data_IF_449403510971
#
_entry.id   IF_449403510971
#
_cell.length_a   1.000
_cell.length_b   1.000
_cell.length_c   1.000
_cell.angle_alpha   90.00
_cell.angle_beta   90.00
_cell.angle_gamma   90.00
#
_symmetry.space_group_name_H-M   'P 1'
#
loop_
_entity.id
_entity.type
_entity.pdbx_description
1 polymer ?
#
# COMPACT_ATOMS: atom_id res chain seq x y z
N UNK A 1 -20.52 -2.39 -12.93
CA UNK A 1 -19.84 -2.48 -11.48
C UNK A 1 -21.13 -2.52 -10.84
N UNK A 2 -21.82 -1.68 -10.44
CA UNK A 2 -22.92 -1.57 -9.39
C UNK A 2 -23.68 -3.90 -9.35
N UNK A 3 -23.87 -4.05 -10.48
CA UNK A 3 -24.48 -5.20 -10.56
C UNK A 3 -23.62 -6.29 -9.77
N UNK A 4 -21.99 -6.35 -10.48
CA UNK A 4 -21.33 -7.21 -9.56
C UNK A 4 -20.82 -7.05 -8.05
N UNK A 5 -21.12 -5.59 -7.75
CA UNK A 5 -20.67 -5.59 -6.52
C UNK A 5 -21.77 -6.05 -5.60
N UNK A 6 -23.38 -5.75 -6.31
CA UNK A 6 -24.31 -6.06 -5.39
C UNK A 6 -24.02 -8.16 -5.21
N UNK A 7 -24.30 -8.71 -6.30
CA UNK A 7 -23.52 -10.01 -6.49
C UNK A 7 -22.00 -10.07 -5.38
N UNK A 8 -21.46 -9.66 -5.27
CA UNK A 8 -19.89 -10.04 -3.78
C UNK A 8 -20.77 -9.49 -2.86
N UNK A 9 -21.36 -8.36 -2.40
CA UNK A 9 -22.19 -8.28 -1.16
C UNK A 9 -23.04 -9.09 -0.77
N UNK A 10 -23.90 -9.87 -1.76
CA UNK A 10 -24.48 -11.24 -1.44
C UNK A 10 -23.87 -12.12 -0.90
N UNK A 11 -22.35 -12.38 -0.87
CA UNK A 11 -21.71 -13.58 -0.80
C UNK A 11 -21.12 -12.98 0.97
N UNK A 12 -21.96 -11.70 1.38
CA UNK A 12 -20.89 -11.17 2.58
C UNK A 12 -19.55 -10.87 2.56
N UNK A 13 -18.95 -10.73 1.43
CA UNK A 13 -17.81 -9.86 1.13
C UNK A 13 -17.85 -8.30 0.57
N UNK A 14 -16.99 -7.71 0.39
CA UNK A 14 -17.37 -6.48 0.02
C UNK A 14 -16.28 -6.14 -1.51
N UNK A 15 -16.54 -5.29 -1.95
CA UNK A 15 -16.06 -4.76 -3.51
C UNK A 15 -15.19 -3.88 -3.42
N UNK A 16 -13.65 -3.71 -4.01
CA UNK A 16 -12.97 -3.01 -4.33
C UNK A 16 -13.31 -2.38 -5.79
N UNK A 17 -12.34 -1.10 -5.68
CA UNK A 17 -11.75 -0.78 -7.17
C UNK A 17 -11.07 0.00 -7.60
N UNK A 18 -10.35 0.60 -8.87
CA UNK A 18 -9.18 0.94 -8.84
C UNK A 18 -9.31 2.16 -10.05
N UNK A 19 -7.95 3.29 -9.81
CA UNK A 19 -8.67 4.45 -10.28
C UNK A 19 -7.04 5.11 -10.33
N UNK A 20 -6.35 5.89 -10.83
CA UNK A 20 -5.24 7.07 -10.81
C UNK A 20 -5.35 8.25 -10.63
N UNK A 21 -4.66 8.78 -9.30
CA UNK A 21 -4.60 10.35 -9.05
C UNK A 21 -3.41 10.94 -10.97
N UNK A 22 -3.64 10.64 -11.96
CA UNK A 22 -3.36 10.72 -13.32
C UNK A 22 -4.37 11.05 -14.08
N UNK A 23 -3.69 11.48 -15.61
CA UNK A 23 -4.51 11.70 -16.56
C UNK A 23 -5.35 9.97 -16.85
N UNK A 24 -4.58 8.99 -16.82
CA UNK A 24 -5.15 7.39 -17.03
C UNK A 24 -4.36 7.15 -16.03
N UNK A 25 -5.05 5.63 -16.43
CA UNK A 25 -4.57 4.27 -15.27
C UNK A 25 -3.07 4.05 -15.79
N UNK A 26 -2.37 3.20 -15.01
CA UNK A 26 -1.14 2.39 -15.69
C UNK A 26 -1.72 1.77 -16.71
N UNK A 27 -2.89 1.20 -16.70
CA UNK A 27 -3.13 0.42 -18.05
C UNK A 27 -3.77 0.78 -19.20
N UNK A 28 -3.94 2.26 -19.21
CA UNK A 28 -4.13 3.37 -20.12
C UNK A 28 -5.71 3.33 -20.66
N UNK A 29 -6.32 3.14 -19.51
CA UNK A 29 -8.02 3.53 -19.04
C UNK A 29 -8.29 4.87 -18.59
N UNK A 30 -8.91 5.80 -18.36
CA UNK A 30 -9.57 6.96 -17.91
C UNK A 30 -9.47 6.77 -16.62
N UNK A 31 -9.01 7.65 -15.86
CA UNK A 31 -8.26 7.81 -14.52
C UNK A 31 -9.00 8.98 -14.01
N UNK A 32 -8.61 9.47 -12.75
CA UNK A 32 -9.77 10.50 -11.95
C UNK A 32 -9.12 11.38 -12.01
N UNK A 33 -8.05 12.45 -12.25
CA UNK A 33 -7.11 13.56 -12.19
C UNK A 33 -8.44 14.91 -12.53
N UNK A 34 -8.77 15.52 -11.39
CA UNK A 34 -10.03 16.44 -12.27
C UNK A 34 -11.56 16.33 -11.97
N UNK A 35 -11.26 15.09 -11.70
CA UNK A 35 -12.95 14.54 -12.37
C UNK A 35 -13.24 13.92 -10.82
N UNK A 36 -12.35 14.00 -9.79
CA UNK A 36 -12.27 13.40 -8.46
C UNK A 36 -13.76 13.00 -7.48
N UNK A 37 -14.52 14.23 -7.44
CA UNK A 37 -15.54 14.05 -7.28
C UNK A 37 -17.34 13.30 -7.65
N UNK A 38 -16.86 13.68 -9.29
CA UNK A 38 -17.83 12.67 -10.17
C UNK A 38 -17.49 11.18 -9.77
N UNK A 39 -15.99 10.78 -10.11
CA UNK A 39 -15.57 9.33 -9.76
C UNK A 39 -16.22 8.73 -8.40
N UNK A 40 -16.05 10.14 -7.29
CA UNK A 40 -15.92 9.19 -5.70
C UNK A 40 -17.86 9.03 -5.96
N UNK A 41 -18.54 10.02 -6.03
CA UNK A 41 -19.99 9.86 -6.18
C UNK A 41 -20.39 8.71 -7.40
N UNK A 42 -19.31 8.13 -8.09
CA UNK A 42 -19.92 7.16 -9.24
C UNK A 42 -19.90 5.82 -8.25
N UNK A 43 -18.38 6.16 -7.39
CA UNK A 43 -17.73 4.58 -6.83
C UNK A 43 -19.03 4.43 -6.12
N UNK A 44 -19.19 5.47 -5.31
CA UNK A 44 -20.15 5.34 -4.46
C UNK A 44 -22.17 4.63 -4.56
N UNK A 45 -22.07 5.16 -5.98
CA UNK A 45 -23.37 4.88 -6.66
C UNK A 45 -23.95 3.34 -6.88
N UNK A 46 -22.24 2.91 -7.31
CA UNK A 46 -22.04 0.93 -7.18
C UNK A 46 -22.08 0.46 -6.49
N UNK A 47 -21.63 0.89 -4.90
CA UNK A 47 -21.79 0.11 -4.19
C UNK A 47 -19.97 -0.32 -3.61
N UNK A 48 -19.15 0.75 -3.92
CA UNK A 48 -17.58 0.16 -3.63
C UNK A 48 -17.82 0.29 -2.34
N UNK A 49 -16.55 -0.73 -1.61
CA UNK A 49 -16.07 -0.74 -0.62
C UNK A 49 -14.88 0.08 -0.30
N UNK A 50 -14.33 -0.04 -1.34
CA UNK A 50 -12.03 0.14 -1.12
C UNK A 50 -12.05 0.91 -2.69
N UNK A 51 -10.88 1.81 -2.44
CA UNK A 51 -10.33 1.77 -3.38
C UNK A 51 -8.46 2.08 -3.50
N UNK A 52 -8.52 1.78 -4.33
CA UNK A 52 -6.86 1.72 -5.15
C UNK A 52 -6.38 2.94 -5.95
N UNK A 53 -5.86 3.69 -5.61
CA UNK A 53 -5.63 5.45 -6.34
C UNK A 53 -3.75 5.44 -6.91
N UNK A 54 -3.58 4.92 -7.82
CA UNK A 54 -2.46 4.59 -8.41
C UNK A 54 -1.99 5.94 -8.70
N UNK A 55 -0.67 6.10 -9.16
CA UNK A 55 0.15 7.24 -9.26
C UNK A 55 0.47 7.50 -11.24
N UNK A 56 0.15 6.50 -11.80
CA UNK A 56 0.84 6.98 -13.24
C UNK A 56 -0.07 8.04 -14.12
N UNK A 57 0.84 8.72 -14.58
CA UNK A 57 0.52 9.40 -15.92
C UNK A 57 0.34 10.73 -15.38
N UNK A 58 0.86 11.21 -14.29
CA UNK A 58 0.51 12.75 -13.50
C UNK A 58 0.63 13.46 -14.80
N UNK A 59 0.05 14.49 -15.14
CA UNK A 59 0.05 15.67 -15.32
C UNK A 59 1.11 16.62 -15.23
N UNK A 60 1.95 17.66 -16.31
CA UNK A 60 3.36 17.93 -15.87
C UNK A 60 2.81 19.51 -15.12
N UNK A 61 1.81 20.08 -15.04
CA UNK A 61 1.50 21.15 -13.76
C UNK A 61 1.14 20.20 -12.74
N UNK A 62 0.95 19.13 -12.54
CA UNK A 62 0.81 18.13 -11.45
C UNK A 62 1.75 17.31 -10.57
N UNK A 63 3.45 17.28 -11.07
CA UNK A 63 4.45 16.88 -10.86
C UNK A 63 5.12 17.79 -9.61
N UNK A 64 5.68 16.63 -8.72
CA UNK A 64 6.55 17.80 -7.87
C UNK A 64 7.22 18.61 -7.83
N UNK A 65 7.55 19.45 -7.02
CA UNK A 65 9.03 20.07 -7.06
C UNK A 65 10.44 19.17 -7.18
N UNK A 66 10.24 17.94 -5.82
CA UNK A 66 11.37 17.70 -5.55
C UNK A 66 11.00 15.92 -5.73
N UNK A 67 11.75 15.07 -5.85
CA UNK A 67 11.53 13.56 -5.75
C UNK A 67 12.23 13.25 -4.37
N UNK A 68 11.25 12.15 -3.56
CA UNK A 68 11.30 11.40 -2.49
C UNK A 68 12.35 10.36 -2.44
N UNK A 69 12.65 10.36 -1.71
CA UNK A 69 14.14 9.16 -1.44
C UNK A 69 13.36 7.72 -1.04
N UNK A 70 13.34 7.12 -2.51
CA UNK A 70 12.68 6.03 -2.35
C UNK A 70 13.55 4.85 -3.12
N UNK A 71 14.21 3.99 -2.21
CA UNK A 71 15.66 3.07 -2.67
C UNK A 71 15.41 2.27 -3.66
N UNK A 72 14.22 2.08 -4.07
CA UNK A 72 13.70 1.42 -4.93
C UNK A 72 14.20 1.08 -6.29
N UNK A 73 15.09 0.01 -7.02
CA UNK A 73 16.12 -0.02 -7.90
C UNK A 73 15.13 -0.29 -8.82
N UNK A 74 13.90 0.36 -9.57
CA UNK A 74 13.08 0.15 -10.72
C UNK A 74 13.84 1.04 -11.97
N UNK A 75 14.61 1.86 -11.24
CA UNK A 75 16.04 2.42 -12.16
C UNK A 75 17.32 2.05 -12.26
N UNK A 76 17.32 1.27 -11.88
CA UNK A 76 18.93 0.01 -11.98
C UNK A 76 19.82 0.53 -10.99
N UNK A 77 19.98 1.43 -10.14
CA UNK A 77 21.09 2.02 -9.42
C UNK A 77 20.91 1.38 -8.18
N UNK A 78 21.96 0.49 -7.51
CA UNK A 78 22.22 0.26 -6.11
C UNK A 78 22.82 1.34 -5.51
N UNK A 79 21.91 1.65 -4.29
CA UNK A 79 22.40 2.89 -3.77
C UNK A 79 22.87 2.07 -2.06
N UNK A 80 24.21 3.20 -2.01
CA UNK A 80 25.07 2.04 -1.06
C UNK A 80 23.93 2.95 0.14
N UNK A 81 24.01 1.98 0.92
CA UNK A 81 22.88 2.00 2.05
C UNK A 81 21.76 2.44 2.09
N UNK A 82 21.32 2.30 1.07
CA UNK A 82 19.91 2.55 0.84
C UNK A 82 19.48 4.83 0.07
N UNK A 83 20.70 5.01 0.37
CA UNK A 83 21.49 6.92 0.09
C UNK A 83 21.01 7.21 -0.75
N UNK A 84 19.66 7.42 -1.08
CA UNK A 84 19.85 8.51 -2.30
C UNK A 84 20.97 9.69 -2.87
N UNK A 85 21.35 10.06 -3.73
CA UNK A 85 22.45 11.29 -4.19
C UNK A 85 21.37 12.04 -3.99
N UNK A 86 22.42 13.61 -3.32
CA UNK A 86 21.70 14.70 -3.41
C UNK A 86 21.93 15.39 -4.81
N UNK A 87 21.15 15.66 -5.17
CA UNK A 87 21.64 16.48 -6.84
C UNK A 87 19.68 18.22 -6.44
N UNK A 88 19.84 18.88 -7.80
CA UNK A 88 19.09 19.38 -7.73
C UNK A 88 17.38 19.50 -7.68
N UNK A 89 17.00 17.83 -8.24
CA UNK A 89 15.50 17.10 -7.42
C UNK A 89 15.64 17.19 -6.12
N UNK A 90 16.83 17.28 -5.33
CA UNK A 90 16.27 16.73 -3.67
C UNK A 90 15.38 17.96 -3.07
N UNK A 91 14.67 17.09 -2.29
CA UNK A 91 14.27 18.28 -1.40
C UNK A 91 14.89 18.41 -0.16
N UNK A 92 14.83 20.07 0.11
CA UNK A 92 15.63 20.30 1.51
C UNK A 92 15.19 19.30 2.68
N UNK A 93 16.18 19.26 3.83
CA UNK A 93 15.29 18.63 4.97
C UNK A 93 13.94 19.32 5.74
N UNK A 94 13.63 20.32 5.29
CA UNK A 94 12.78 21.59 6.09
C UNK A 94 11.73 21.17 5.11
N UNK A 95 11.62 20.70 3.76
CA UNK A 95 10.68 20.25 2.96
C UNK A 95 9.32 19.85 3.55
N UNK A 96 8.03 20.19 3.98
CA UNK A 96 7.29 19.68 4.33
C UNK A 96 5.92 19.11 2.90
N UNK A 97 6.26 18.04 2.99
CA UNK A 97 6.24 16.78 1.95
C UNK A 97 4.54 16.32 2.27
N UNK A 98 3.69 17.29 2.87
CA UNK A 98 2.29 17.19 3.12
C UNK A 98 1.82 18.38 1.96
N UNK A 99 2.58 19.31 1.62
CA UNK A 99 2.17 20.15 0.71
C UNK A 99 2.73 20.16 -0.80
N UNK A 100 3.18 18.55 -1.10
CA UNK A 100 3.55 18.48 -2.33
C UNK A 100 1.90 18.37 -2.94
N UNK A 101 2.44 17.99 -4.61
CA UNK A 101 1.39 18.03 -5.16
C UNK A 101 0.93 16.56 -5.47
N UNK A 102 1.86 15.60 -5.22
CA UNK A 102 1.46 14.56 -4.51
C UNK A 102 0.39 14.04 -3.55
N UNK A 103 0.88 14.51 -2.59
CA UNK A 103 0.16 14.78 -1.10
C UNK A 103 -1.27 15.90 -1.63
N UNK A 104 -1.12 16.46 -2.53
CA UNK A 104 -2.68 17.43 -2.86
C UNK A 104 -3.54 16.52 -3.43
N UNK A 105 -2.63 15.87 -4.74
CA UNK A 105 -3.72 14.70 -5.25
C UNK A 105 -4.16 13.75 -4.56
N UNK A 106 -3.78 13.13 -3.64
CA UNK A 106 -4.44 11.93 -2.79
C UNK A 106 -5.19 13.29 -1.93
N UNK A 107 -5.10 14.23 -1.16
CA UNK A 107 -6.05 14.40 -0.63
C UNK A 107 -7.54 15.14 -1.31
N UNK A 108 -7.67 15.74 -2.38
CA UNK A 108 -8.39 15.61 -3.46
C UNK A 108 -9.39 14.41 -3.49
N UNK A 109 -9.04 13.44 -3.82
CA UNK A 109 -9.54 12.48 -3.86
C UNK A 109 -10.66 11.80 -2.20
N UNK A 110 -9.19 11.83 -1.51
CA UNK A 110 -10.31 11.69 -0.25
C UNK A 110 -11.28 12.73 0.29
N UNK A 111 -11.26 13.63 -0.03
CA UNK A 111 -12.30 14.67 0.02
C UNK A 111 -13.38 14.74 -0.60
N UNK A 112 -13.10 14.13 -1.86
CA UNK A 112 -14.50 13.56 -2.78
C UNK A 112 -14.85 12.58 -2.20
N UNK A 113 -14.23 11.52 -1.61
CA UNK A 113 -14.56 10.22 -1.02
C UNK A 113 -15.36 10.28 0.08
N UNK A 114 -14.75 11.23 1.31
CA UNK A 114 -15.48 11.91 2.43
C UNK A 114 -16.76 12.08 1.97
N UNK A 115 -17.05 13.04 0.75
CA UNK A 115 -18.19 13.43 0.65
C UNK A 115 -19.50 12.91 0.31
N UNK A 116 -18.93 11.33 0.26
CA UNK A 116 -19.93 10.23 -0.23
C UNK A 116 -20.89 9.69 0.79
N UNK A 117 -22.36 9.50 0.72
CA UNK A 117 -22.76 8.85 1.97
C UNK A 117 -22.05 6.87 1.90
N UNK A 118 -21.50 7.10 1.96
CA UNK A 118 -20.51 5.51 1.80
C UNK A 118 -19.18 5.41 1.94
N UNK A 119 -18.99 4.85 3.01
CA UNK A 119 -17.82 4.98 3.69
C UNK A 119 -16.82 3.96 2.29
N UNK A 120 -15.48 4.77 2.02
CA UNK A 120 -14.65 4.24 1.06
C UNK A 120 -13.36 3.98 1.47
N UNK A 121 -12.99 2.72 2.15
CA UNK A 121 -11.62 2.58 2.35
C UNK A 121 -10.47 2.86 1.04
N UNK A 122 -9.80 3.82 1.46
CA UNK A 122 -8.81 4.64 0.76
C UNK A 122 -7.04 4.11 0.73
N UNK A 123 -7.08 3.56 -0.48
CA UNK A 123 -5.39 2.96 -0.69
C UNK A 123 -4.65 3.54 -1.60
N UNK A 124 -4.13 4.24 -1.19
CA UNK A 124 -2.75 4.82 -1.73
C UNK A 124 -1.53 4.39 -2.83
N UNK A 125 -1.40 4.12 -3.90
CA UNK A 125 -0.37 3.51 -4.71
C UNK A 125 0.22 4.28 -5.49
N UNK A 126 0.96 5.19 -4.61
CA UNK A 126 2.06 6.22 -5.17
C UNK A 126 3.62 5.47 -4.37
N UNK A 127 3.95 4.55 -4.17
CA UNK A 127 5.17 3.55 -4.33
C UNK A 127 6.31 4.33 -3.61
N UNK A 128 5.75 4.82 -2.35
CA UNK A 128 6.56 5.40 -1.63
C UNK A 128 7.18 6.56 -1.67
N UNK A 129 6.54 7.23 -2.79
CA UNK A 129 6.90 8.54 -3.31
C UNK A 129 6.29 9.74 -2.67
N UNK A 130 7.04 10.81 -2.71
CA UNK A 130 6.49 12.15 -1.82
C UNK A 130 6.75 11.83 -0.35
N UNK A 131 7.46 11.19 -0.30
CA UNK A 131 7.47 10.41 1.86
C UNK A 131 6.45 10.54 2.24
N UNK A 132 5.64 9.66 1.26
CA UNK A 132 4.23 9.15 1.99
C UNK A 132 3.82 8.48 3.30
N UNK A 133 5.05 8.29 4.23
CA UNK A 133 4.79 7.71 5.42
C UNK A 133 4.58 9.23 6.68
N UNK A 134 4.86 10.42 6.02
CA UNK A 134 4.82 11.74 6.64
C UNK A 134 3.52 11.84 6.51
N UNK A 135 2.79 11.97 5.62
CA UNK A 135 1.43 12.36 5.60
C UNK A 135 0.34 11.35 5.02
N UNK A 136 0.66 10.52 4.92
CA UNK A 136 -0.50 8.89 4.20
C UNK A 136 -1.38 8.67 5.25
N UNK A 137 -1.39 8.97 6.23
CA UNK A 137 -2.60 8.74 7.56
C UNK A 137 -3.34 9.92 7.95
N UNK A 138 -2.86 10.77 7.31
CA UNK A 138 -4.05 11.96 7.44
C UNK A 138 -4.97 12.10 6.03
N UNK A 139 -4.53 11.06 4.95
CA UNK A 139 -4.95 10.76 4.16
C UNK A 139 -5.78 9.74 3.56
N UNK A 140 -5.50 8.55 3.90
CA UNK A 140 -5.78 7.17 3.70
C UNK A 140 -5.53 6.18 4.38
N UNK A 141 -6.43 5.01 4.07
CA UNK A 141 -5.72 3.61 5.21
C UNK A 141 -4.51 2.90 5.27
N UNK A 142 -4.17 3.14 3.91
CA UNK A 142 -2.72 2.38 3.81
C UNK A 142 -2.29 2.96 2.41
N UNK A 143 -0.53 2.86 2.59
CA UNK A 143 0.01 3.68 1.29
C UNK A 143 1.31 2.50 1.08
N UNK A 144 1.40 2.50 -0.14
CA UNK A 144 2.29 1.59 -0.95
C UNK A 144 3.56 2.26 -1.15
N UNK A 145 4.61 1.85 -0.26
CA UNK A 145 6.07 2.52 0.13
C UNK A 145 7.10 1.44 -0.92
N UNK A 146 6.91 1.08 -2.07
CA UNK A 146 7.75 0.91 -3.03
C UNK A 146 6.89 0.43 -4.27
N UNK A 147 7.64 0.59 -5.73
CA UNK A 147 7.37 -0.03 -6.46
C UNK A 147 6.27 -1.21 -6.69
N UNK A 148 6.37 -1.79 -7.76
CA UNK A 148 5.79 -3.12 -7.60
C UNK A 148 6.10 -4.28 -7.64
N UNK A 149 5.54 -5.24 -6.70
CA UNK A 149 6.63 -6.50 -6.50
C UNK A 149 6.40 -7.36 -7.79
N UNK A 150 6.80 -8.35 -7.84
CA UNK A 150 7.10 -9.75 -8.41
C UNK A 150 7.16 -10.92 -7.95
N UNK A 151 6.83 -11.76 -8.23
CA UNK A 151 7.17 -13.19 -7.84
C UNK A 151 8.26 -13.46 -8.11
N UNK A 152 9.56 -13.01 -7.59
CA UNK A 152 10.53 -13.27 -7.11
C UNK A 152 11.47 -12.96 -5.65
N UNK A 153 12.20 -13.87 -4.69
CA UNK A 153 12.62 -13.80 -4.00
C UNK A 153 13.75 -12.43 -3.66
N UNK A 154 14.54 -12.11 -4.75
CA UNK A 154 14.81 -10.99 -4.12
C UNK A 154 13.99 -9.30 -4.36
N UNK A 155 13.03 -9.48 -5.21
CA UNK A 155 12.03 -8.41 -4.82
C UNK A 155 11.57 -8.43 -3.66
N UNK A 156 11.00 -9.82 -3.36
CA UNK A 156 10.38 -10.00 -2.64
C UNK A 156 11.08 -9.29 -0.87
N UNK A 157 12.58 -10.39 -1.17
CA UNK A 157 13.57 -10.00 -0.07
C UNK A 157 13.87 -8.07 0.05
N UNK A 158 13.65 -7.57 -1.20
CA UNK A 158 13.79 -6.08 -1.00
C UNK A 158 12.74 -4.85 -0.88
N UNK A 159 11.81 -5.69 -1.16
CA UNK A 159 10.41 -4.73 -0.13
C UNK A 159 10.65 -4.79 1.17
N UNK A 160 10.69 -5.88 1.46
CA UNK A 160 10.70 -6.48 3.49
C UNK A 160 11.75 -5.32 3.71
N UNK A 161 13.34 -5.17 3.07
CA UNK A 161 14.65 -4.72 3.51
C UNK A 161 14.11 -2.86 3.62
N UNK A 162 13.41 -2.17 2.80
CA UNK A 162 13.01 -1.15 2.63
C UNK A 162 11.90 -1.09 3.83
N UNK A 163 10.91 -1.83 3.65
CA UNK A 163 9.75 -1.38 4.94
C UNK A 163 10.20 -1.85 6.33
N UNK A 164 11.41 -2.39 6.38
CA UNK A 164 11.77 -2.42 7.93
C UNK A 164 12.12 -0.75 8.37
N UNK A 165 12.66 -0.15 7.47
CA UNK A 165 12.98 0.99 7.77
C UNK A 165 11.97 2.38 8.15
N UNK A 166 10.71 1.87 7.59
CA UNK A 166 9.53 2.34 7.48
C UNK A 166 8.03 2.21 8.90
N UNK A 167 8.30 1.22 9.00
CA UNK A 167 7.50 0.83 10.18
C UNK A 167 6.98 1.64 11.20
N UNK A 168 7.76 2.47 11.75
CA UNK A 168 7.44 3.47 12.46
C UNK A 168 6.67 4.04 12.29
N UNK A 169 5.24 4.04 11.08
CA UNK A 169 4.46 4.96 10.16
C UNK A 169 3.44 4.39 10.75
N UNK A 170 3.51 2.41 10.64
CA UNK A 170 2.13 2.13 10.47
C UNK A 170 1.74 1.46 12.34
N UNK A 171 0.38 2.36 12.00
CA UNK A 171 -0.54 1.72 13.62
C UNK A 171 -2.13 1.73 12.73
N UNK A 172 -3.08 1.63 13.83
CA UNK A 172 -4.23 2.24 13.48
C UNK A 172 -4.59 2.92 12.15
N UNK A 173 -5.45 2.46 11.53
CA UNK A 173 -5.78 3.27 10.94
C UNK A 173 -4.93 3.77 9.51
N UNK A 174 -3.54 3.41 9.41
CA UNK A 174 -3.04 3.80 8.66
C UNK A 174 -1.36 2.66 8.93
N UNK A 175 -1.64 1.97 7.57
CA UNK A 175 -0.48 0.86 6.97
C UNK A 175 0.40 1.28 5.86
N UNK A 176 1.45 0.69 6.31
CA UNK A 176 2.66 0.79 4.84
C UNK A 176 2.05 -0.57 4.50
N UNK A 177 1.71 -0.25 2.73
CA UNK A 177 1.47 -1.52 2.06
C UNK A 177 2.84 -1.99 1.42
N UNK A 178 2.74 -3.05 1.56
CA UNK A 178 4.55 -3.74 1.05
C UNK A 178 3.66 -4.25 -0.67
N UNK A 179 2.81 -4.23 -1.19
CA UNK A 179 2.18 -5.07 -2.43
C UNK A 179 1.20 -5.53 -2.09
N UNK A 180 0.80 -6.23 -3.11
CA UNK A 180 -0.29 -7.55 -3.15
C UNK A 180 0.95 -8.94 -3.02
N UNK A 181 -0.15 -9.71 -2.31
CA UNK A 181 0.95 -11.71 -2.26
C UNK A 181 0.62 -12.26 -3.33
N UNK A 182 2.35 -12.59 -3.48
CA UNK A 182 2.59 -13.20 -4.81
C UNK A 182 2.70 -14.65 -4.22
N UNK A 183 1.85 -15.05 -3.62
CA UNK A 183 1.46 -16.44 -3.32
C UNK A 183 1.16 -17.33 -4.12
N UNK A 184 1.37 -18.47 -4.56
CA UNK A 184 0.80 -18.84 -5.73
C UNK A 184 1.53 -18.43 -7.07
N UNK A 185 2.18 -17.53 -7.47
CA UNK A 185 2.70 -17.05 -8.43
C UNK A 185 3.96 -17.34 -9.05
N UNK A 186 4.58 -17.24 -9.61
CA UNK A 186 6.06 -17.65 -10.38
C UNK A 186 6.79 -18.58 -10.18
N UNK A 187 7.66 -18.66 -9.84
CA UNK A 187 8.72 -20.09 -9.37
C UNK A 187 8.97 -19.51 -7.42
N UNK A 188 8.26 -19.06 -6.70
CA UNK A 188 8.67 -19.05 -5.58
C UNK A 188 8.14 -20.57 -5.10
N UNK A 189 9.31 -20.51 -4.41
CA UNK A 189 9.41 -22.04 -3.45
C UNK A 189 8.80 -22.24 -2.33
N UNK A 190 8.03 -23.09 -1.67
CA UNK A 190 7.39 -23.34 -0.67
C UNK A 190 7.51 -22.16 0.70
N UNK A 191 8.99 -22.74 0.81
CA UNK A 191 10.20 -21.44 1.85
C UNK A 191 9.53 -20.14 1.52
N UNK A 192 9.74 -19.78 0.71
CA UNK A 192 9.99 -18.79 -0.13
C UNK A 192 8.44 -17.78 0.28
N UNK A 193 7.33 -18.81 -0.35
CA UNK A 193 5.97 -18.12 -0.31
C UNK A 193 5.77 -18.15 1.72
N UNK A 194 6.16 -19.35 2.59
CA UNK A 194 5.96 -18.81 3.78
C UNK A 194 6.37 -17.61 4.09
N UNK A 195 7.93 -17.56 3.83
CA UNK A 195 8.53 -16.38 4.38
C UNK A 195 7.60 -15.00 3.93
N UNK A 196 7.66 -14.92 2.81
CA UNK A 196 6.84 -13.68 1.85
C UNK A 196 5.74 -13.45 2.68
N UNK A 197 4.19 -14.34 3.44
CA UNK A 197 3.46 -14.35 3.82
C UNK A 197 3.34 -13.86 5.26
N UNK A 198 4.57 -14.63 5.97
CA UNK A 198 4.47 -14.15 7.48
C UNK A 198 5.00 -12.78 7.49
N UNK A 199 6.38 -12.37 6.78
CA UNK A 199 6.78 -11.17 6.72
C UNK A 199 5.39 -9.99 6.32
N UNK A 200 5.00 -9.95 5.22
CA UNK A 200 3.60 -8.96 5.21
C UNK A 200 2.57 -9.14 5.92
N UNK A 201 1.94 -10.05 6.67
CA UNK A 201 1.43 -10.30 8.01
C UNK A 201 1.94 -9.90 9.39
N UNK A 202 3.58 -9.82 9.45
CA UNK A 202 4.15 -9.26 10.98
C UNK A 202 4.61 -8.00 10.33
N UNK A 203 4.63 -7.52 9.39
CA UNK A 203 4.98 -6.13 9.20
C UNK A 203 3.51 -4.93 9.02
N UNK A 204 2.31 -5.83 9.50
CA UNK A 204 0.90 -5.07 9.25
C UNK A 204 0.73 -4.80 8.16
N UNK A 205 0.96 -5.07 7.13
CA UNK A 205 0.68 -4.98 5.46
C UNK A 205 -0.99 -5.45 5.23
N UNK A 206 -1.46 -4.50 4.63
CA UNK A 206 -2.86 -4.98 4.02
C UNK A 206 -2.18 -6.42 3.29
N UNK A 207 -3.28 -7.60 3.53
CA UNK A 207 -2.81 -8.96 2.71
C UNK A 207 -4.15 -9.47 1.70
N UNK A 208 -3.76 -8.32 0.59
CA UNK A 208 -4.37 -8.72 -0.47
C UNK A 208 -3.68 -9.95 -1.41
N UNK A 209 -4.90 -11.13 -1.49
CA UNK A 209 -4.09 -11.85 -2.56
C UNK A 209 -4.03 -12.17 -4.18
N UNK A 210 -2.99 -12.37 -4.50
CA UNK A 210 -2.64 -11.57 -6.00
C UNK A 210 -2.93 -13.38 -6.70
N UNK A 211 -3.49 -14.29 -6.72
CA UNK A 211 -3.25 -15.63 -7.21
C UNK A 211 -4.66 -15.88 -7.55
N UNK A 212 -4.81 -16.73 -8.71
CA UNK A 212 -5.99 -17.58 -8.91
C UNK A 212 -6.31 -18.48 -8.18
N UNK A 213 -7.42 -18.22 -6.95
CA UNK A 213 -7.99 -19.51 -5.90
C UNK A 213 -8.36 -20.43 -6.53
N UNK A 214 -8.59 -20.65 -7.86
CA UNK A 214 -9.55 -22.02 -8.17
C UNK A 214 -7.75 -22.91 -8.74
N UNK A 215 -6.82 -22.35 -8.86
CA UNK A 215 -5.60 -23.08 -9.39
C UNK A 215 -4.45 -23.40 -8.21
N UNK A 216 -5.10 -22.56 -7.03
CA UNK A 216 -4.29 -22.90 -5.59
C UNK A 216 -3.79 -24.37 -4.90
N UNK A 217 -3.15 -24.31 -5.04
CA UNK A 217 -2.72 -25.71 -4.63
C UNK A 217 -2.62 -25.81 -2.95
N UNK A 218 -3.39 -26.60 -2.39
CA UNK A 218 -4.11 -26.95 -0.61
C UNK A 218 -2.96 -26.11 0.35
N UNK A 219 -1.84 -26.63 -0.11
CA UNK A 219 -0.56 -26.55 0.74
C UNK A 219 -0.15 -25.01 0.63
N UNK A 220 -0.19 -24.34 -0.48
CA UNK A 220 -0.40 -23.18 -0.79
C UNK A 220 -1.27 -22.09 0.24
N UNK A 221 -2.72 -22.58 -0.29
CA UNK A 221 -4.15 -22.15 0.60
C UNK A 221 -3.52 -22.24 2.25
N UNK A 222 -2.64 -22.76 2.70
CA UNK A 222 -2.43 -23.51 3.78
C UNK A 222 -1.64 -22.11 4.86
N UNK A 223 -0.92 -21.84 3.66
CA UNK A 223 -0.10 -20.57 4.32
C UNK A 223 -0.77 -19.42 4.29
N UNK A 224 -1.44 -19.03 3.17
CA UNK A 224 -2.59 -17.96 3.38
C UNK A 224 -3.70 -18.03 4.24
N UNK A 225 -4.03 -19.33 5.25
CA UNK A 225 -5.20 -19.45 5.92
C UNK A 225 -4.41 -19.55 7.26
N UNK A 226 -2.90 -19.14 7.65
CA UNK A 226 -2.58 -18.97 9.00
C UNK A 226 -3.04 -18.24 9.90
N UNK A 227 -3.63 -19.14 11.16
CA UNK A 227 -4.52 -18.48 11.81
C UNK A 227 -3.84 -17.77 12.71
N UNK A 228 -2.64 -17.95 12.83
CA UNK A 228 -1.45 -17.09 13.85
C UNK A 228 -0.87 -16.12 13.84
N UNK A 229 -0.91 -15.87 12.24
CA UNK A 229 -0.22 -14.85 11.08
C UNK A 229 -1.47 -14.11 11.17
N UNK A 230 -2.80 -14.54 10.76
CA UNK A 230 -3.69 -13.39 10.64
C UNK A 230 -4.34 -12.46 12.20
N UNK A 231 -4.26 -13.56 12.94
CA UNK A 231 -4.42 -12.91 14.34
C UNK A 231 -3.80 -11.83 14.77
N UNK A 232 -2.38 -11.87 14.64
CA UNK A 232 -1.25 -11.11 15.00
C UNK A 232 -1.66 -9.83 14.09
N UNK A 233 -1.82 -10.14 12.42
CA UNK A 233 -2.09 -8.81 11.52
C UNK A 233 -3.17 -8.04 12.04
N UNK A 234 -4.37 -8.93 12.52
CA UNK A 234 -5.57 -8.10 12.41
C UNK A 234 -6.14 -8.16 14.13
N UNK A 235 -5.05 -7.73 14.56
CA UNK A 235 -4.64 -7.44 16.37
C UNK A 235 -5.47 -6.44 16.76
N UNK A 236 -6.46 -6.23 16.95
CA UNK A 236 -7.47 -4.58 17.13
C UNK A 236 -7.24 -4.39 18.48
N UNK A 237 -6.47 -4.26 19.63
CA UNK A 237 -5.82 -4.52 21.10
C UNK A 237 -4.23 -3.29 20.60
N UNK A 238 -3.82 -4.37 19.95
CA UNK A 238 -2.31 -3.17 19.47
C UNK A 238 -1.94 -3.14 18.42
N UNK A 239 -2.69 -1.72 17.83
CA UNK A 239 -2.18 -0.86 16.67
C UNK A 239 -0.55 -0.52 17.05
N UNK A 240 0.55 -0.83 16.31
CA UNK A 240 1.75 -0.60 16.11
C UNK A 240 2.51 -0.05 17.66
N UNK A 241 1.99 -0.57 18.45
CA UNK A 241 2.32 -0.54 20.03
C UNK A 241 4.15 -0.68 19.76
N UNK A 242 4.93 0.49 19.80
CA UNK A 242 5.90 0.54 20.29
C UNK A 242 6.39 -0.13 22.13
N UNK A 243 6.91 -1.36 21.86
CA UNK A 243 7.38 -1.53 22.92
C UNK A 243 8.57 -0.92 22.60
N UNK A 244 9.00 0.02 23.42
CA UNK A 244 10.05 0.33 23.59
C UNK A 244 10.51 -0.48 24.59
N UNK A 245 12.05 -1.33 24.38
CA UNK A 245 12.79 -1.90 25.23
C UNK A 245 13.45 -1.12 26.05
N UNK A 246 12.58 -0.47 27.29
CA UNK A 246 13.01 0.02 28.48
C UNK A 246 14.16 -1.22 29.18
N UNK A 247 15.46 -1.05 29.08
CA UNK A 247 16.09 -2.20 29.53
C UNK A 247 16.29 -2.37 30.75
N UNK A 248 15.29 -2.68 31.73
CA UNK A 248 15.26 -3.51 33.02
C UNK A 248 15.65 -4.33 32.86
N UNK A 249 16.53 -4.92 33.37
CA UNK A 249 17.71 -6.33 33.45
C UNK A 249 16.35 -7.64 34.44
N UNK A 250 15.42 -7.64 34.17
CA UNK A 250 15.13 -8.89 34.61
C UNK A 250 13.88 -9.65 33.80
N UNK A 251 14.17 -10.90 33.51
CA UNK A 251 12.57 -11.59 32.85
C UNK A 251 13.13 -11.85 31.39
N UNK A 252 13.16 -12.71 31.07
CA UNK A 252 13.19 -13.72 30.05
C UNK A 252 12.21 -13.77 29.29
N UNK A 253 11.02 -13.82 29.01
CA UNK A 253 10.00 -14.32 28.36
C UNK A 253 9.98 -14.65 27.03
N UNK A 254 10.03 -15.77 26.56
CA UNK A 254 10.35 -16.32 24.95
C UNK A 254 8.91 -15.67 24.08
#
# INVERSE_FOLDING_TARGET
IKGTADKIHALGLKAGIYSSAGTETCGGYPASIGVEALDAATFAAWGIDYLKYDNCYVPSNWTDRYIGCVPDGTNGAVLANGTCAVDNTTAPATYDWSTSNTAKRYRIMRDALLAQNRTILYSLCEWGQAAVTTWGNATGNSWRVTGDITASWPRIAQILNENSFQLHAVDFWGHNDADMLEVGNGNLTREESRSHFAFWAAMKSPLIIGTALDLLPAELLGILKNGYLLAFSQDGSLGGRRRRISGDESGLDV
#
